data_IF_885767957972
#
_entry.id   IF_885767957972
#
_cell.length_a   1.000
_cell.length_b   1.000
_cell.length_c   1.000
_cell.angle_alpha   90.00
_cell.angle_beta   90.00
_cell.angle_gamma   90.00
#
_symmetry.space_group_name_H-M   'P 1'
#
loop_
_entity.id
_entity.type
_entity.pdbx_description
1 polymer ?
#
# COMPACT_ATOMS: atom_id res chain seq x y z
N UNK A 1 32.25 6.72 -4.01
CA UNK A 1 31.19 7.49 -4.87
C UNK A 1 29.64 6.73 -4.22
N UNK A 2 29.09 7.74 -3.50
CA UNK A 2 27.42 7.04 -3.06
C UNK A 2 26.82 6.70 -3.76
N UNK A 3 26.36 5.68 -3.43
CA UNK A 3 25.70 4.42 -4.29
C UNK A 3 23.71 4.71 -3.86
N UNK A 4 23.11 4.70 -4.63
CA UNK A 4 21.57 5.12 -4.32
C UNK A 4 20.87 3.70 -5.18
N UNK A 5 19.78 3.73 -4.61
CA UNK A 5 18.57 3.03 -5.34
C UNK A 5 17.31 4.21 -5.26
N UNK A 6 16.56 3.79 -6.52
CA UNK A 6 15.19 4.65 -6.55
C UNK A 6 14.00 3.94 -6.57
N UNK A 7 13.01 3.96 -5.77
CA UNK A 7 11.46 2.59 -6.09
C UNK A 7 10.76 3.49 -5.64
N UNK A 8 9.80 3.47 -7.13
CA UNK A 8 8.63 4.13 -7.44
C UNK A 8 7.77 3.24 -8.46
N UNK A 9 6.75 3.36 -8.68
CA UNK A 9 5.99 2.45 -10.01
C UNK A 9 5.44 3.69 -11.01
N UNK A 10 5.95 4.85 -10.49
CA UNK A 10 5.58 5.55 -11.61
C UNK A 10 6.88 5.95 -12.48
N UNK A 11 6.94 5.21 -14.09
CA UNK A 11 8.41 5.60 -14.73
C UNK A 11 8.92 7.14 -14.16
N UNK A 12 7.99 7.80 -14.66
CA UNK A 12 8.20 9.35 -15.00
C UNK A 12 8.85 10.18 -13.85
N UNK A 13 7.96 9.58 -12.41
CA UNK A 13 8.24 9.79 -11.80
C UNK A 13 10.16 10.06 -11.13
N UNK A 14 10.46 8.44 -11.42
CA UNK A 14 12.06 7.81 -11.12
C UNK A 14 12.71 8.34 -12.27
N UNK A 15 12.26 9.24 -14.04
CA UNK A 15 12.91 9.82 -14.45
C UNK A 15 13.40 10.97 -13.88
N UNK A 16 12.27 11.91 -13.28
CA UNK A 16 12.54 12.92 -12.91
C UNK A 16 13.03 13.11 -11.40
N UNK A 17 13.54 12.23 -10.85
CA UNK A 17 14.02 12.11 -9.87
C UNK A 17 15.28 12.09 -9.72
N UNK A 18 15.94 11.06 -10.65
CA UNK A 18 17.19 10.54 -11.24
C UNK A 18 17.53 12.62 -12.13
N UNK A 19 16.87 12.52 -12.99
CA UNK A 19 17.56 14.40 -13.14
C UNK A 19 17.85 14.69 -12.33
N UNK A 20 17.23 15.16 -11.32
CA UNK A 20 16.84 16.56 -10.34
C UNK A 20 18.65 15.74 -9.60
N UNK A 21 18.35 15.11 -9.39
CA UNK A 21 19.85 14.06 -8.09
C UNK A 21 20.65 14.03 -9.27
N UNK A 22 21.15 14.64 -10.19
CA UNK A 22 22.16 14.35 -11.39
C UNK A 22 22.22 15.67 -11.10
N UNK A 23 21.61 16.34 -10.99
CA UNK A 23 22.03 18.02 -11.19
C UNK A 23 22.50 18.72 -9.95
N UNK A 24 21.72 18.00 -8.83
CA UNK A 24 22.01 18.04 -7.21
C UNK A 24 23.03 17.50 -6.79
N UNK A 25 23.85 16.53 -6.85
CA UNK A 25 24.41 15.53 -6.47
C UNK A 25 24.89 14.46 -7.32
N UNK A 26 25.81 15.30 -8.37
CA UNK A 26 26.89 14.87 -9.33
C UNK A 26 27.22 13.17 -8.99
N UNK A 27 28.14 13.47 -7.62
CA UNK A 27 28.34 12.39 -7.29
C UNK A 27 28.09 11.04 -6.76
N UNK A 28 26.72 11.19 -6.69
CA UNK A 28 25.52 9.98 -6.08
C UNK A 28 25.35 9.12 -8.21
N UNK A 29 26.02 7.87 -7.76
CA UNK A 29 25.20 6.77 -8.36
C UNK A 29 24.32 6.42 -8.19
N UNK A 30 23.10 6.09 -9.10
CA UNK A 30 21.62 5.50 -9.07
C UNK A 30 22.68 4.16 -9.59
N UNK A 31 22.33 2.99 -8.83
CA UNK A 31 22.70 1.97 -9.22
C UNK A 31 21.57 0.77 -9.48
N UNK A 32 20.26 1.08 -9.15
CA UNK A 32 19.20 0.79 -9.82
C UNK A 32 17.75 1.03 -9.79
N UNK A 33 16.92 0.93 -9.83
CA UNK A 33 15.74 0.97 -10.53
C UNK A 33 14.75 0.31 -10.13
N UNK A 34 13.31 0.23 -9.23
CA UNK A 34 12.45 -0.38 -8.81
C UNK A 34 11.10 0.21 -9.03
N UNK A 35 10.25 -0.75 -9.40
CA UNK A 35 8.72 -0.54 -9.61
C UNK A 35 8.23 -1.06 -8.58
N UNK A 36 8.20 -1.66 -7.41
CA UNK A 36 7.62 -1.86 -6.20
C UNK A 36 8.66 -1.98 -5.34
N UNK A 37 8.03 -2.04 -3.94
CA UNK A 37 8.47 -2.71 -2.84
C UNK A 37 9.09 -3.56 -2.52
N UNK A 38 8.94 -4.58 -3.32
CA UNK A 38 9.75 -6.39 -3.35
C UNK A 38 10.95 -6.09 -3.87
N UNK A 39 11.14 -5.37 -5.27
CA UNK A 39 11.98 -5.39 -5.96
C UNK A 39 12.62 -4.53 -5.08
N UNK A 40 12.18 -3.16 -4.13
CA UNK A 40 13.03 -2.65 -3.91
C UNK A 40 13.98 -3.29 -2.97
N UNK A 41 13.29 -4.06 -1.98
CA UNK A 41 14.24 -4.87 -0.86
C UNK A 41 15.09 -6.03 -1.67
N UNK A 42 14.80 -6.34 -2.57
CA UNK A 42 15.79 -7.47 -3.28
C UNK A 42 16.89 -6.76 -3.82
N UNK A 43 17.17 -5.61 -4.59
CA UNK A 43 18.23 -4.93 -4.73
C UNK A 43 19.22 -4.10 -3.66
N UNK A 44 18.06 -3.37 -2.89
CA UNK A 44 19.14 -3.22 -1.60
C UNK A 44 19.94 -4.49 -1.36
N UNK A 45 19.04 -5.73 -1.18
CA UNK A 45 20.05 -6.40 -0.33
C UNK A 45 20.91 -6.99 -1.18
N UNK A 46 20.76 -6.90 -2.91
CA UNK A 46 22.30 -7.56 -3.33
C UNK A 46 22.71 -5.95 -3.52
N UNK A 47 22.57 -4.85 -3.67
CA UNK A 47 23.41 -3.90 -4.01
C UNK A 47 24.02 -3.16 -3.15
N UNK A 48 23.40 -3.36 -1.99
CA UNK A 48 23.82 -2.48 -0.47
C UNK A 48 24.25 -1.22 -0.89
N UNK A 49 23.17 -0.65 -1.48
CA UNK A 49 23.41 1.28 -1.89
C UNK A 49 23.73 1.83 -0.38
N UNK A 50 24.45 3.18 -0.41
CA UNK A 50 24.03 3.65 1.05
C UNK A 50 23.05 4.54 1.06
N UNK A 51 22.28 4.97 -0.20
CA UNK A 51 20.89 5.97 0.19
C UNK A 51 20.04 4.80 -0.45
N UNK A 52 18.62 5.46 0.00
CA UNK A 52 16.89 4.71 -0.36
C UNK A 52 16.47 5.69 -0.72
N UNK A 53 15.54 6.59 -2.28
CA UNK A 53 14.68 6.68 -2.29
C UNK A 53 13.34 5.71 -2.50
N UNK A 54 12.35 6.36 -1.76
CA UNK A 54 11.07 4.95 -1.64
C UNK A 54 10.12 6.00 -1.84
N UNK A 55 8.91 5.67 -2.97
CA UNK A 55 7.64 5.55 -2.93
C UNK A 55 6.69 5.36 -1.59
N UNK A 56 6.05 5.90 -0.98
CA UNK A 56 5.49 5.08 0.09
C UNK A 56 4.14 4.38 -0.64
N UNK A 57 3.63 4.99 -2.22
CA UNK A 57 2.50 4.18 -2.63
C UNK A 57 2.76 3.28 -3.82
N UNK A 58 3.65 2.09 -3.04
CA UNK A 58 4.08 0.87 -4.76
C UNK A 58 3.27 -0.48 -4.57
N UNK A 59 2.48 -0.96 -5.76
CA UNK A 59 2.18 -2.12 -5.77
C UNK A 59 2.44 -3.63 -5.04
N UNK A 60 2.05 -3.91 -4.59
CA UNK A 60 2.23 -5.44 -3.82
C UNK A 60 3.03 -5.04 -2.26
N UNK A 61 4.13 -4.47 -2.43
CA UNK A 61 4.80 -3.62 -0.76
C UNK A 61 4.50 -2.53 -0.88
N UNK A 62 4.10 -2.01 0.29
CA UNK A 62 4.06 -0.40 0.38
C UNK A 62 5.96 0.08 0.57
N UNK A 63 6.12 1.47 0.39
CA UNK A 63 7.32 1.80 0.65
C UNK A 63 7.80 1.68 2.52
N UNK A 64 6.93 1.93 2.96
CA UNK A 64 7.04 1.51 4.43
C UNK A 64 7.23 0.37 4.94
N UNK A 65 6.59 -0.90 4.77
CA UNK A 65 6.82 -2.11 4.46
C UNK A 65 8.33 -2.74 4.35
N UNK A 66 8.75 -2.55 2.85
CA UNK A 66 9.72 -2.07 2.23
C UNK A 66 11.43 -1.68 3.11
N UNK A 67 10.65 -0.63 3.35
CA UNK A 67 11.92 0.14 4.28
C UNK A 67 12.19 -0.11 5.42
N UNK A 68 11.32 -1.10 6.25
CA UNK A 68 11.28 -1.64 7.59
C UNK A 68 12.06 -3.27 7.20
N UNK A 69 11.86 -4.09 6.22
CA UNK A 69 12.93 -4.95 5.62
C UNK A 69 13.95 -4.62 5.46
N UNK A 70 14.27 -3.81 4.69
CA UNK A 70 15.62 -2.99 4.80
C UNK A 70 16.24 -2.09 6.00
N UNK A 71 15.62 -2.04 7.07
CA UNK A 71 15.76 -1.51 8.20
C UNK A 71 16.63 -2.88 9.00
N UNK A 72 16.48 -3.91 8.78
CA UNK A 72 16.93 -5.24 9.37
C UNK A 72 17.46 -6.04 8.59
N UNK A 73 18.14 -5.58 7.38
CA UNK A 73 18.83 -6.51 6.41
C UNK A 73 20.59 -6.87 7.50
N UNK A 74 21.13 -7.55 7.05
CA UNK A 74 22.37 -7.51 7.97
C UNK A 74 23.26 -6.53 7.47
N UNK A 75 23.76 -5.63 8.35
CA UNK A 75 25.05 -4.61 8.00
C UNK A 75 24.73 -3.51 8.33
N UNK A 76 25.55 -2.47 7.62
CA UNK A 76 24.68 -1.31 7.84
C UNK A 76 23.80 -0.56 7.09
N UNK A 77 22.43 -0.31 7.86
CA UNK A 77 21.13 0.04 7.21
C UNK A 77 21.44 1.49 5.96
N UNK A 78 20.71 1.23 4.63
CA UNK A 78 20.96 2.36 4.00
C UNK A 78 20.09 3.73 4.60
N UNK A 79 20.28 5.00 3.86
CA UNK A 79 19.45 6.28 4.96
C UNK A 79 18.47 6.05 3.54
N UNK A 80 17.45 6.18 4.30
CA UNK A 80 16.32 6.11 3.88
C UNK A 80 15.23 7.73 3.62
N UNK A 81 15.32 7.98 2.34
CA UNK A 81 14.31 8.96 1.87
C UNK A 81 13.33 8.42 1.22
N UNK A 82 11.56 9.35 1.86
CA UNK A 82 10.68 8.68 1.12
C UNK A 82 10.35 10.33 -0.03
N UNK A 83 9.95 9.67 -0.69
CA UNK A 83 9.46 10.41 -2.39
C UNK A 83 8.02 10.48 -2.27
N UNK A 84 6.89 11.13 -1.94
CA UNK A 84 5.70 10.68 -2.37
C UNK A 84 4.43 11.72 -2.56
N UNK A 85 3.67 12.29 -2.87
CA UNK A 85 2.82 12.68 -3.38
C UNK A 85 1.03 12.93 -1.89
N UNK A 86 1.76 12.22 -0.48
CA UNK A 86 0.98 12.71 0.24
C UNK A 86 1.33 13.68 1.31
N UNK A 87 0.50 14.51 1.74
CA UNK A 87 0.63 15.56 2.31
C UNK A 87 1.11 16.21 3.83
N UNK A 88 1.16 17.19 3.64
CA UNK A 88 2.50 17.65 4.66
C UNK A 88 2.14 17.54 6.28
N UNK A 89 0.10 17.23 6.55
CA UNK A 89 0.09 16.80 7.44
C UNK A 89 0.33 15.22 8.55
N UNK A 90 0.46 14.35 7.16
CA UNK A 90 1.14 12.95 7.89
C UNK A 90 2.00 12.47 8.18
N UNK A 91 3.07 14.13 7.45
CA UNK A 91 4.80 13.79 7.81
C UNK A 91 5.17 14.42 9.28
N UNK A 92 4.60 15.69 9.72
CA UNK A 92 5.37 16.00 11.07
C UNK A 92 5.27 14.95 12.00
N UNK A 93 4.74 14.00 11.68
CA UNK A 93 5.13 12.67 12.53
C UNK A 93 6.20 11.81 12.15
N UNK A 94 6.90 12.07 11.03
CA UNK A 94 8.20 11.33 10.28
C UNK A 94 9.31 11.77 11.33
N UNK A 95 9.24 12.92 11.53
CA UNK A 95 10.35 14.08 12.33
C UNK A 95 11.74 13.17 13.14
N UNK A 96 11.08 11.92 13.50
CA UNK A 96 11.98 11.47 14.66
C UNK A 96 12.73 10.64 14.73
N UNK A 97 12.90 9.85 13.14
CA UNK A 97 13.73 8.83 13.09
C UNK A 97 14.48 8.57 11.73
N UNK A 98 14.02 9.03 10.04
CA UNK A 98 13.66 8.82 9.16
C UNK A 98 13.95 10.12 8.52
N UNK A 99 15.35 10.01 7.92
CA UNK A 99 16.00 10.90 7.50
C UNK A 99 15.38 12.07 6.51
N UNK A 100 14.76 11.98 5.89
CA UNK A 100 13.67 13.38 5.08
C UNK A 100 13.07 12.50 4.75
N UNK A 101 11.58 13.29 4.22
CA UNK A 101 11.26 13.27 3.23
C UNK A 101 10.33 14.12 1.99
N UNK A 102 10.18 13.97 0.49
CA UNK A 102 10.13 15.04 -0.39
C UNK A 102 8.35 15.04 -1.16
N UNK A 103 7.82 15.71 -1.16
CA UNK A 103 6.50 15.82 -1.87
C UNK A 103 7.00 15.81 -3.18
N UNK A 104 6.07 14.71 -3.71
CA UNK A 104 5.74 14.90 -5.97
C UNK A 104 4.82 15.87 -5.65
N UNK A 105 5.60 16.51 -6.70
CA UNK A 105 7.03 16.40 -7.89
C UNK A 105 7.80 16.81 -6.63
N UNK A 106 8.72 16.23 -6.63
CA UNK A 106 10.45 16.85 -6.24
C UNK A 106 10.82 17.77 -6.67
N UNK A 107 10.41 18.91 -5.88
CA UNK A 107 10.96 20.32 -6.33
C UNK A 107 12.63 20.49 -5.96
N UNK A 108 13.21 21.31 -6.70
CA UNK A 108 14.86 21.23 -6.66
C UNK A 108 15.21 22.03 -5.43
N UNK A 109 14.49 22.39 -4.76
CA UNK A 109 15.13 23.58 -3.57
C UNK A 109 14.71 22.55 -2.42
N UNK A 110 13.62 21.95 -2.35
CA UNK A 110 13.25 20.73 -1.48
C UNK A 110 13.79 19.82 -1.57
N UNK A 111 14.34 19.08 -2.78
CA UNK A 111 15.50 18.03 -2.70
C UNK A 111 16.93 18.74 -2.74
N UNK A 112 16.95 19.53 -2.45
CA UNK A 112 19.23 19.88 -2.14
C UNK A 112 18.56 20.38 -0.90
N UNK A 113 18.13 20.43 -0.48
CA UNK A 113 18.32 20.69 1.44
C UNK A 113 17.74 18.97 1.67
N UNK A 114 17.33 17.74 1.51
CA UNK A 114 17.69 16.60 2.03
C UNK A 114 18.89 15.75 1.15
N UNK A 115 19.57 16.59 0.15
CA UNK A 115 20.89 16.08 -0.06
C UNK A 115 21.57 16.91 0.72
N UNK A 116 21.83 17.68 1.42
CA UNK A 116 22.73 18.19 2.25
C UNK A 116 22.42 17.56 3.54
N UNK A 117 21.58 17.18 4.04
CA UNK A 117 21.33 16.17 5.29
C UNK A 117 21.59 14.86 5.15
N UNK A 118 21.61 14.06 3.81
CA UNK A 118 22.03 12.99 3.47
C UNK A 118 23.80 13.07 3.48
N UNK A 119 24.01 14.07 3.23
CA UNK A 119 25.74 14.07 3.09
C UNK A 119 26.67 14.68 4.53
N UNK A 120 25.78 15.06 5.26
CA UNK A 120 25.98 15.09 6.35
C UNK A 120 26.47 14.12 7.00
N UNK A 121 24.82 13.25 6.94
CA UNK A 121 24.51 12.12 7.38
C UNK A 121 25.30 10.85 7.35
N UNK A 122 26.01 10.91 5.94
CA UNK A 122 26.63 9.96 5.41
C UNK A 122 28.27 10.17 6.29
N UNK A 123 28.33 10.97 6.58
CA UNK A 123 29.82 11.73 7.08
C UNK A 123 29.86 11.52 8.56
N UNK A 124 28.72 11.26 9.31
CA UNK A 124 28.96 11.04 10.48
C UNK A 124 28.30 9.70 10.63
N UNK A 125 29.15 9.10 11.91
CA UNK A 125 28.53 7.83 12.89
C UNK A 125 27.18 7.50 12.35
N UNK A 126 26.89 6.27 12.20
CA UNK A 126 25.45 5.84 12.14
C UNK A 126 24.74 5.67 13.11
N UNK A 127 23.58 6.14 13.15
CA UNK A 127 22.33 6.08 14.09
C UNK A 127 22.49 4.16 14.55
N UNK A 128 21.84 3.69 15.53
CA UNK A 128 21.59 2.30 15.61
C UNK A 128 20.47 2.00 14.79
N UNK A 129 20.48 1.23 14.57
CA UNK A 129 19.38 -0.01 13.58
C UNK A 129 17.61 0.41 14.27
N UNK A 130 17.83 0.65 15.93
CA UNK A 130 16.90 0.15 16.70
C UNK A 130 16.18 1.38 16.30
N UNK A 131 16.28 2.88 16.49
CA UNK A 131 15.70 4.26 16.32
C UNK A 131 15.27 4.48 14.99
N UNK A 132 15.89 3.68 13.86
CA UNK A 132 15.32 3.34 12.41
C UNK A 132 13.70 2.32 12.52
N UNK A 133 14.21 1.61 12.90
CA UNK A 133 12.99 0.65 13.36
C UNK A 133 12.21 0.98 14.13
N UNK A 134 12.22 1.74 15.28
CA UNK A 134 11.29 2.55 15.88
C UNK A 134 10.28 3.51 15.36
N UNK A 135 10.89 4.33 14.86
CA UNK A 135 10.80 5.29 13.54
C UNK A 135 9.52 4.82 12.77
N UNK A 136 10.24 3.48 12.23
CA UNK A 136 9.15 3.03 10.83
C UNK A 136 7.71 2.04 11.40
N UNK A 137 8.38 1.83 12.73
CA UNK A 137 7.23 1.47 13.53
C UNK A 137 5.98 2.42 14.05
N UNK A 138 5.91 3.60 14.52
CA UNK A 138 5.29 4.12 14.08
C UNK A 138 4.52 5.03 13.26
N UNK A 139 5.47 5.54 11.67
CA UNK A 139 5.11 5.91 10.76
C UNK A 139 4.06 4.75 10.42
N UNK A 140 3.92 3.46 10.41
CA UNK A 140 3.06 2.34 10.15
C UNK A 140 1.94 2.53 10.49
N UNK A 141 1.61 2.87 12.23
CA UNK A 141 0.55 2.98 12.79
C UNK A 141 0.12 4.07 12.37
N UNK A 142 0.49 5.36 12.20
CA UNK A 142 -0.04 6.14 11.85
C UNK A 142 -0.60 6.18 9.85
N UNK A 143 -0.03 5.76 9.61
CA UNK A 143 -0.31 5.42 8.17
C UNK A 143 -0.88 3.90 7.82
N UNK A 144 -1.35 3.56 8.99
CA UNK A 144 -2.66 2.50 8.79
C UNK A 144 -3.83 3.58 8.45
N UNK A 145 -4.61 2.97 7.32
CA UNK A 145 -4.90 4.02 6.19
C UNK A 145 -6.28 4.23 6.91
N UNK A 146 -5.64 5.65 7.51
CA UNK A 146 -7.53 6.89 7.30
C UNK A 146 -7.98 6.38 5.71
N UNK A 147 -7.56 6.00 5.05
CA UNK A 147 -8.06 5.54 3.37
C UNK A 147 -8.51 4.07 3.15
N UNK A 148 -9.13 3.72 4.26
CA UNK A 148 -9.70 2.23 4.98
C UNK A 148 -10.87 3.05 4.45
N UNK A 149 -11.62 2.56 3.53
CA UNK A 149 -13.29 3.56 3.63
C UNK A 149 -13.67 2.13 4.97
N UNK A 150 -14.36 3.50 6.05
CA UNK A 150 -15.15 3.14 6.66
C UNK A 150 -16.79 3.03 6.57
N UNK A 151 -17.05 4.09 5.66
CA UNK A 151 -18.57 4.21 4.98
C UNK A 151 -18.61 4.26 3.82
N UNK A 152 -19.80 3.28 2.93
CA UNK A 152 -20.25 3.63 2.01
C UNK A 152 -21.36 4.39 1.75
N UNK A 153 -21.00 5.67 0.87
CA UNK A 153 -22.08 6.27 0.27
C UNK A 153 -23.24 5.52 -0.52
N UNK A 154 -24.38 5.07 -0.48
CA UNK A 154 -25.17 4.74 -1.26
C UNK A 154 -26.33 5.37 -1.69
N UNK A 155 -26.75 5.45 -2.60
CA UNK A 155 -28.63 5.94 -3.21
C UNK A 155 -29.29 5.30 -3.15
N UNK A 156 -30.50 5.52 -2.19
CA UNK A 156 -31.73 4.42 -2.02
C UNK A 156 -32.62 5.65 -1.95
N UNK A 157 -33.40 5.18 -3.52
CA UNK A 157 -34.30 6.04 -3.84
C UNK A 157 -33.94 7.46 -3.98
N UNK A 158 -34.58 8.58 -3.32
CA UNK A 158 -34.02 10.01 -3.03
C UNK A 158 -33.16 10.37 -2.12
N UNK A 159 -32.64 9.30 -1.55
CA UNK A 159 -31.85 9.44 -0.23
C UNK A 159 -30.58 9.04 -0.07
N UNK A 160 -29.61 10.02 0.28
CA UNK A 160 -28.16 9.28 0.35
C UNK A 160 -27.54 8.42 1.69
N UNK A 161 -27.64 7.51 1.76
CA UNK A 161 -27.44 6.82 3.03
C UNK A 161 -25.73 6.08 3.41
N UNK A 162 -25.48 6.72 4.45
CA UNK A 162 -24.03 5.96 4.93
C UNK A 162 -23.99 4.63 5.57
N UNK A 163 -23.54 3.88 5.31
CA UNK A 163 -23.66 2.21 5.29
C UNK A 163 -22.30 2.12 5.53
N UNK A 164 -22.13 1.93 7.42
CA UNK A 164 -20.63 1.14 8.12
C UNK A 164 -19.88 0.29 6.98
N UNK A 165 -18.71 0.13 6.78
CA UNK A 165 -18.31 -0.95 5.93
C UNK A 165 -18.31 -2.28 7.08
N UNK A 166 -18.23 -2.24 8.44
CA UNK A 166 -18.26 -3.34 9.16
C UNK A 166 -19.64 -4.06 8.77
N UNK A 167 -20.66 -3.29 8.62
CA UNK A 167 -22.02 -4.38 8.20
C UNK A 167 -22.06 -4.79 6.79
N UNK A 168 -21.43 -4.37 6.23
CA UNK A 168 -21.03 -4.81 4.80
C UNK A 168 -21.27 -6.26 4.73
N UNK A 169 -22.29 -7.15 3.90
CA UNK A 169 -21.54 -8.69 4.02
C UNK A 169 -20.83 -8.93 2.96
N UNK A 170 -21.14 -8.24 1.42
CA UNK A 170 -20.66 -8.64 0.57
C UNK A 170 -20.37 -7.67 -0.66
N UNK A 171 -20.06 -7.56 -1.40
CA UNK A 171 -20.22 -6.33 -2.70
C UNK A 171 -20.66 -7.39 -4.14
N UNK A 172 -21.36 -6.90 -4.82
CA UNK A 172 -21.30 -8.02 -6.21
C UNK A 172 -21.66 -6.65 -7.63
N UNK A 173 -20.73 -6.86 -8.31
CA UNK A 173 -20.20 -6.24 -9.58
C UNK A 173 -21.68 -6.20 -10.27
N UNK A 174 -22.53 -5.27 -11.13
CA UNK A 174 -23.30 -5.79 -11.83
C UNK A 174 -23.70 -4.45 -13.59
N UNK A 175 -23.47 -4.85 -14.00
CA UNK A 175 -23.17 -3.90 -15.59
C UNK A 175 -22.68 -2.83 -14.64
N UNK A 176 -23.59 -1.48 -14.73
CA UNK A 176 -23.12 -0.18 -14.11
C UNK A 176 -23.19 0.23 -13.07
N UNK A 177 -23.28 -0.86 -11.92
CA UNK A 177 -23.51 -0.77 -10.34
C UNK A 177 -22.48 -1.91 -9.73
N UNK A 178 -22.28 -1.19 -8.47
CA UNK A 178 -21.60 -2.05 -7.38
C UNK A 178 -22.85 -2.44 -6.47
N UNK A 179 -23.62 -3.83 -6.32
CA UNK A 179 -24.27 -4.39 -5.15
C UNK A 179 -23.71 -4.46 -3.81
N UNK A 180 -24.52 -3.58 -3.02
CA UNK A 180 -23.77 -3.78 -1.60
C UNK A 180 -24.80 -4.59 -0.73
N UNK A 181 -24.70 -5.13 -0.07
CA UNK A 181 -25.56 -6.51 0.78
C UNK A 181 -24.99 -6.02 2.33
N UNK A 182 -25.77 -5.87 3.22
CA UNK A 182 -26.11 -5.87 4.29
C UNK A 182 -26.49 -6.79 4.86
N UNK A 183 -27.30 -7.07 6.36
CA UNK A 183 -28.12 -8.25 7.29
C UNK A 183 -29.49 -7.65 6.80
N UNK A 184 -29.38 -5.91 6.70
CA UNK A 184 -30.97 -5.38 6.26
C UNK A 184 -31.22 -5.23 5.15
N UNK A 185 -30.20 -4.68 4.56
CA UNK A 185 -30.91 -4.00 3.06
C UNK A 185 -29.82 -4.25 2.16
N UNK A 186 -29.96 -3.95 0.68
CA UNK A 186 -29.65 -3.84 -0.31
C UNK A 186 -29.50 -2.33 -0.74
N UNK A 187 -27.90 -2.24 -1.66
CA UNK A 187 -28.36 -1.05 -1.96
C UNK A 187 -27.39 -1.07 -3.06
N UNK A 188 -27.49 0.40 -4.08
CA UNK A 188 -26.28 0.15 -5.26
C UNK A 188 -25.54 1.45 -5.46
N UNK A 189 -24.66 1.23 -5.79
CA UNK A 189 -23.06 2.22 -5.64
C UNK A 189 -22.46 2.32 -6.83
N UNK A 190 -21.89 3.01 -7.41
CA UNK A 190 -21.04 3.39 -8.85
C UNK A 190 -19.91 3.09 -8.60
N UNK A 191 -18.95 3.11 -7.50
CA UNK A 191 -17.81 2.64 -7.40
C UNK A 191 -17.85 1.09 -7.97
N UNK A 192 -16.71 1.02 -9.03
CA UNK A 192 -16.41 -0.04 -9.31
C UNK A 192 -15.42 -1.47 -8.51
N UNK A 193 -15.77 -2.70 -8.60
CA UNK A 193 -15.07 -3.61 -7.47
C UNK A 193 -13.45 -3.18 -6.83
N UNK A 194 -12.84 -3.05 -8.32
CA UNK A 194 -11.63 -2.96 -8.39
C UNK A 194 -11.09 -1.90 -7.47
N UNK A 195 -11.78 -0.29 -7.43
CA UNK A 195 -11.43 0.49 -6.97
C UNK A 195 -12.23 0.15 -5.33
N UNK A 196 -13.22 -0.43 -5.05
CA UNK A 196 -13.25 -1.08 -3.49
C UNK A 196 -12.44 -1.61 -3.18
N UNK A 197 -11.65 -2.94 -3.60
CA UNK A 197 -10.56 -3.96 -3.34
C UNK A 197 -9.52 -2.75 -3.01
N UNK A 198 -8.98 -1.55 -3.32
CA UNK A 198 -8.05 -1.13 -3.18
C UNK A 198 -8.24 -0.03 -2.02
N UNK A 199 -9.39 0.31 -1.47
CA UNK A 199 -10.16 1.36 -0.66
C UNK A 199 -10.15 -0.11 0.89
N UNK A 200 -10.88 -0.96 0.87
CA UNK A 200 -11.25 -2.09 1.29
C UNK A 200 -10.42 -2.21 2.63
N UNK A 201 -10.56 -3.33 3.24
CA UNK A 201 -9.38 -3.74 4.52
C UNK A 201 -8.98 -5.19 3.67
N UNK A 202 -7.77 -5.85 3.18
CA UNK A 202 -7.56 -6.82 2.75
C UNK A 202 -7.73 -8.04 3.88
N UNK A 203 -7.47 -7.58 4.81
CA UNK A 203 -7.94 -8.65 6.30
C UNK A 203 -9.40 -9.12 6.54
N UNK A 204 -9.84 -7.71 5.88
CA UNK A 204 -11.81 -8.23 6.17
C UNK A 204 -12.35 -8.53 4.81
N UNK A 205 -11.60 -7.92 3.42
CA UNK A 205 -12.72 -8.50 2.44
C UNK A 205 -11.45 -9.01 1.86
N UNK A 206 -12.07 -10.49 1.28
CA UNK A 206 -11.24 -10.92 0.31
C UNK A 206 -12.30 -10.90 -1.02
N UNK A 207 -11.26 -10.72 -1.94
CA UNK A 207 -11.97 -11.16 -3.79
C UNK A 207 -12.32 -12.69 -4.11
N UNK A 208 -12.99 -13.12 -3.97
CA UNK A 208 -13.76 -14.20 -4.56
C UNK A 208 -13.86 -14.94 -6.13
N UNK A 209 -14.11 -13.81 -6.83
CA UNK A 209 -14.68 -13.49 -7.84
C UNK A 209 -13.84 -12.56 -8.52
N UNK A 210 -13.97 -11.73 -9.83
CA UNK A 210 -13.64 -11.06 -10.48
C UNK A 210 -14.22 -9.65 -9.97
N UNK A 211 -15.94 -10.43 -10.13
CA UNK A 211 -17.34 -9.20 -10.03
C UNK A 211 -17.87 -9.46 -7.84
N UNK A 212 -17.02 -9.94 -7.40
CA UNK A 212 -17.76 -10.38 -5.88
C UNK A 212 -15.87 -10.03 -5.22
N UNK A 213 -16.57 -9.49 -4.00
CA UNK A 213 -15.63 -9.01 -2.56
C UNK A 213 -16.77 -9.73 -1.33
N UNK A 214 -16.18 -9.99 -0.66
CA UNK A 214 -16.68 -11.14 0.52
C UNK A 214 -16.47 -10.14 2.23
N UNK A 215 -16.62 -9.97 2.77
CA UNK A 215 -16.59 -10.07 4.27
C UNK A 215 -16.12 -11.25 5.50
N UNK A 216 -14.60 -11.63 5.36
CA UNK A 216 -14.51 -12.70 5.95
C UNK A 216 -15.56 -13.37 7.33
N UNK A 217 -15.72 -12.36 7.67
CA UNK A 217 -16.76 -12.30 9.20
C UNK A 217 -18.36 -13.02 8.30
N UNK A 218 -18.77 -12.68 7.66
CA UNK A 218 -19.29 -12.91 6.85
C UNK A 218 -19.65 -14.10 6.16
N UNK A 219 -18.77 -14.93 6.52
CA UNK A 219 -18.25 -16.35 5.98
C UNK A 219 -18.70 -17.82 7.04
N UNK A 220 -20.29 -17.75 6.56
CA UNK A 220 -20.34 -19.06 7.12
C UNK A 220 -20.31 -20.31 6.78
N UNK A 221 -19.41 -20.77 5.35
CA UNK A 221 -18.89 -21.91 5.24
C UNK A 221 -18.80 -21.90 3.51
N UNK A 222 -17.93 -23.02 3.13
CA UNK A 222 -17.94 -23.51 2.05
C UNK A 222 -18.55 -24.91 1.49
N UNK A 223 -19.49 -24.50 0.64
CA UNK A 223 -19.81 -25.54 -0.20
C UNK A 223 -19.71 -25.70 -1.41
N UNK A 224 -19.40 -27.41 -1.67
CA UNK A 224 -19.20 -27.66 -3.01
C UNK A 224 -21.04 -27.60 -4.22
N UNK A 225 -20.93 -27.09 -5.17
CA UNK A 225 -22.11 -27.65 -6.19
C UNK A 225 -22.14 -28.91 -6.72
N UNK A 226 -23.04 -29.52 -7.11
CA UNK A 226 -23.23 -30.44 -8.32
C UNK A 226 -22.28 -30.94 -9.68
N UNK A 227 -21.88 -29.94 -9.63
CA UNK A 227 -20.68 -29.48 -11.33
C UNK A 227 -19.41 -29.57 -10.20
N UNK A 228 -19.28 -29.38 -9.02
CA UNK A 228 -17.78 -29.38 -7.88
C UNK A 228 -17.17 -27.47 -8.10
N UNK A 229 -18.34 -26.45 -8.06
CA UNK A 229 -17.87 -25.01 -7.70
C UNK A 229 -17.51 -24.95 -6.40
N UNK A 230 -16.63 -24.41 -6.36
CA UNK A 230 -16.47 -23.75 -5.03
C UNK A 230 -18.21 -22.68 -4.74
N UNK A 231 -18.91 -22.42 -3.85
CA UNK A 231 -19.42 -21.60 -2.81
C UNK A 231 -19.16 -21.43 -1.82
N UNK A 232 -19.76 -20.11 -1.27
CA UNK A 232 -19.34 -19.18 -0.45
C UNK A 232 -20.88 -19.13 0.24
N UNK A 233 -21.16 -19.77 1.42
CA UNK A 233 -22.49 -19.61 2.03
C UNK A 233 -22.13 -18.26 2.74
N UNK A 234 -23.37 -17.47 3.10
CA UNK A 234 -23.67 -16.25 3.74
C UNK A 234 -24.25 -16.44 4.68
N UNK A 235 -23.34 -15.95 6.18
CA UNK A 235 -23.80 -16.01 7.22
C UNK A 235 -25.62 -14.91 7.43
N UNK A 236 -26.27 -15.59 7.33
CA UNK A 236 -28.01 -15.19 7.88
C UNK A 236 -28.26 -14.81 6.33
N UNK A 237 -28.09 -15.53 5.46
CA UNK A 237 -28.41 -15.29 3.98
C UNK A 237 -28.50 -16.58 3.50
N UNK A 238 -29.48 -16.41 2.32
CA UNK A 238 -29.78 -18.15 1.54
C UNK A 238 -29.37 -17.96 0.09
N UNK A 239 -28.43 -16.39 0.07
CA UNK A 239 -27.50 -16.69 -1.05
C UNK A 239 -26.09 -17.83 -1.26
N UNK A 240 -25.90 -18.18 -1.94
CA UNK A 240 -24.15 -18.63 -2.32
C UNK A 240 -23.46 -17.59 -3.10
N UNK A 241 -22.40 -17.23 -2.97
CA UNK A 241 -21.72 -16.73 -4.04
C UNK A 241 -20.11 -17.26 -4.61
N UNK A 242 -20.11 -17.52 -6.06
CA UNK A 242 -19.24 -18.48 -6.64
C UNK A 242 -17.71 -17.82 -6.41
N UNK A 243 -16.89 -18.87 -6.22
CA UNK A 243 -15.41 -18.61 -5.95
C UNK A 243 -14.83 -19.11 -7.44
N UNK A 244 -14.40 -18.10 -7.96
CA UNK A 244 -13.59 -18.40 -9.44
C UNK A 244 -12.61 -19.05 -9.07
N UNK A 245 -12.01 -20.08 -9.95
CA UNK A 245 -10.83 -20.85 -9.98
C UNK A 245 -9.29 -20.06 -9.81
N UNK A 246 -9.01 -18.77 -9.80
CA UNK A 246 -8.02 -18.05 -9.51
C UNK A 246 -8.21 -18.29 -7.61
N UNK A 247 -9.26 -17.99 -7.05
CA UNK A 247 -9.46 -17.63 -5.70
C UNK A 247 -9.53 -18.07 -5.16
N UNK A 248 -9.37 -19.54 -5.49
CA UNK A 248 -9.58 -21.41 -4.62
C UNK A 248 -8.78 -21.35 -3.70
N UNK A 249 -7.55 -20.86 -4.34
CA UNK A 249 -6.36 -21.07 -2.84
C UNK A 249 -6.58 -20.16 -1.49
N UNK A 250 -7.93 -19.41 -1.73
CA UNK A 250 -7.92 -18.20 -0.10
C UNK A 250 -8.54 -19.67 0.67
N UNK A 251 -8.87 -20.77 0.07
CA UNK A 251 -9.61 -21.55 0.82
C UNK A 251 -9.07 -22.72 0.96
N UNK A 252 -8.31 -22.82 0.67
CA UNK A 252 -7.23 -24.31 0.68
C UNK A 252 -6.51 -24.38 2.22
N UNK A 253 -6.62 -24.88 2.84
CA UNK A 253 -5.74 -25.23 4.66
C UNK A 253 -6.91 -24.45 5.34
N UNK A 254 -8.11 -24.65 5.27
CA UNK A 254 -8.94 -24.47 6.90
C UNK A 254 -9.62 -25.73 6.52
#
# INVERSE_FOLDING_TARGET
MTRAVIADDEPLMREQLRARLSELWPELEIVAEAKNGVEAVEQVAALRPEVVFLDIRMPGKTGIEAAREIAVLDGRPPEIVFVTAYDQYAIDAFAQGVIDYVLKPAERERLGVTVERLRKRLAAPSPSSDALQQALARLAERLEPESRLKWIQATVGNQIQMIPVDDVLFFVADEKYTRVQTAQQEALIRKPIKELLAELDPAQFWQIHRSTLINTRAIAGIVRDERGRQLVAVKGRPEKLEVSRSYAHLFKGM
#
